data_IF_082310447572
#
_entry.id   IF_082310447572
#
_cell.length_a   1.000
_cell.length_b   1.000
_cell.length_c   1.000
_cell.angle_alpha   90.00
_cell.angle_beta   90.00
_cell.angle_gamma   90.00
#
_symmetry.space_group_name_H-M   'P 1'
#
loop_
_entity.id
_entity.type
_entity.pdbx_description
1 polymer ?
#
# COMPACT_ATOMS: atom_id res chain seq x y z
N UNK A 1 -14.11 27.98 -33.57
CA UNK A 1 -14.86 29.03 -32.87
C UNK A 1 -13.82 29.37 -31.46
N UNK A 2 -13.56 30.90 -31.35
CA UNK A 2 -12.43 31.68 -30.73
C UNK A 2 -13.62 31.78 -29.39
N UNK A 3 -13.76 31.43 -28.21
CA UNK A 3 -14.32 31.48 -26.87
C UNK A 3 -13.72 32.60 -26.69
N UNK A 4 -13.98 34.50 -26.24
CA UNK A 4 -13.73 35.22 -25.79
C UNK A 4 -13.96 35.13 -24.28
N UNK A 5 -12.52 35.35 -23.52
CA UNK A 5 -12.50 35.59 -22.23
C UNK A 5 -13.22 36.55 -21.29
N UNK A 6 -14.08 35.60 -20.46
CA UNK A 6 -15.45 35.85 -20.01
C UNK A 6 -16.85 35.31 -20.73
N UNK A 7 -16.38 34.71 -21.71
CA UNK A 7 -18.13 34.41 -22.45
C UNK A 7 -18.62 33.13 -21.40
N UNK A 8 -19.84 33.43 -21.16
CA UNK A 8 -20.71 31.70 -20.82
C UNK A 8 -21.28 30.85 -22.08
N UNK A 9 -20.09 29.63 -22.18
CA UNK A 9 -20.54 29.17 -23.50
C UNK A 9 -22.07 27.95 -23.09
N UNK A 10 -22.24 27.69 -21.41
CA UNK A 10 -23.16 26.51 -21.08
C UNK A 10 -24.30 27.12 -20.38
N UNK A 11 -25.50 28.41 -20.42
CA UNK A 11 -25.75 29.05 -19.18
C UNK A 11 -27.16 28.54 -18.77
N UNK A 12 -27.33 27.62 -19.54
CA UNK A 12 -28.27 26.09 -18.92
C UNK A 12 -28.13 25.76 -18.22
N UNK A 13 -26.66 25.03 -18.32
CA UNK A 13 -26.50 23.86 -17.43
C UNK A 13 -25.42 24.16 -16.35
N UNK A 14 -25.08 25.75 -16.37
CA UNK A 14 -24.22 26.42 -15.30
C UNK A 14 -24.78 25.73 -14.00
N UNK A 15 -24.06 26.14 -13.03
CA UNK A 15 -24.32 25.51 -11.69
C UNK A 15 -24.92 26.52 -10.80
N UNK A 16 -25.98 26.87 -10.61
CA UNK A 16 -26.65 27.87 -9.82
C UNK A 16 -26.79 27.91 -8.12
N UNK A 17 -26.20 29.21 -8.20
CA UNK A 17 -25.99 29.23 -6.38
C UNK A 17 -27.55 28.50 -5.73
N UNK A 18 -27.08 27.36 -4.51
CA UNK A 18 -28.80 26.99 -3.74
C UNK A 18 -28.74 25.73 -4.25
N UNK A 19 -28.73 25.49 -5.71
CA UNK A 19 -29.20 24.14 -5.85
C UNK A 19 -28.06 23.16 -5.71
N UNK A 20 -29.10 21.84 -4.61
CA UNK A 20 -28.29 21.13 -4.15
C UNK A 20 -27.81 19.96 -5.41
N UNK A 21 -26.87 19.47 -5.54
CA UNK A 21 -26.90 18.45 -6.51
C UNK A 21 -27.45 17.17 -6.46
N UNK A 22 -28.32 16.65 -7.33
CA UNK A 22 -29.38 15.67 -7.12
C UNK A 22 -29.17 14.05 -6.54
N UNK A 23 -27.04 14.06 -7.13
CA UNK A 23 -26.84 12.80 -6.47
C UNK A 23 -25.98 13.25 -4.84
N UNK A 24 -26.71 14.05 -4.11
CA UNK A 24 -25.93 14.53 -3.26
C UNK A 24 -26.74 13.11 -2.05
N UNK A 25 -25.35 12.54 -1.34
CA UNK A 25 -25.86 11.96 -0.35
C UNK A 25 -26.33 12.14 1.03
N UNK A 26 -26.97 11.49 2.05
CA UNK A 26 -26.71 12.40 3.58
C UNK A 26 -26.25 12.13 4.46
N UNK A 27 -26.03 12.60 5.78
CA UNK A 27 -24.94 12.04 6.30
C UNK A 27 -25.40 10.62 6.50
N UNK A 28 -24.29 9.79 6.82
CA UNK A 28 -24.74 8.69 7.53
C UNK A 28 -24.64 7.74 5.79
N UNK A 29 -24.50 8.02 5.00
CA UNK A 29 -24.65 7.19 3.65
C UNK A 29 -23.69 6.20 3.88
N UNK A 30 -23.80 5.03 2.93
CA UNK A 30 -22.25 4.28 2.64
C UNK A 30 -22.12 4.22 1.17
N UNK A 31 -20.78 4.39 0.93
CA UNK A 31 -20.38 3.71 -0.39
C UNK A 31 -19.12 3.08 -0.55
N UNK A 32 -18.86 2.18 -1.10
CA UNK A 32 -18.03 1.46 -1.73
C UNK A 32 -17.42 1.81 -2.21
N UNK A 33 -16.14 1.67 -2.38
CA UNK A 33 -15.13 2.57 -2.92
C UNK A 33 -13.84 2.07 -2.97
N UNK A 34 -13.01 1.99 -4.42
CA UNK A 34 -11.54 1.05 -4.41
C UNK A 34 -10.77 2.35 -5.47
N UNK A 35 -9.67 2.61 -4.99
CA UNK A 35 -8.73 2.49 -5.60
C UNK A 35 -7.66 1.80 -5.93
N UNK A 36 -6.80 2.47 -6.76
CA UNK A 36 -6.13 1.99 -8.29
C UNK A 36 -5.04 0.48 -7.52
N UNK A 37 -5.10 -0.25 -7.56
CA UNK A 37 -4.45 -1.78 -7.00
C UNK A 37 -4.50 -1.77 -5.40
N UNK A 38 -5.90 -1.11 -4.50
CA UNK A 38 -6.47 -1.65 -3.22
C UNK A 38 -7.83 -2.22 -3.22
N UNK A 39 -8.06 -2.99 -2.34
CA UNK A 39 -8.94 -3.34 -2.50
C UNK A 39 -9.95 -2.81 -1.88
N UNK A 40 -11.54 -3.02 -1.91
CA UNK A 40 -12.64 -2.17 -2.27
C UNK A 40 -12.73 -2.17 -0.53
N UNK A 41 -13.48 -1.35 -0.17
CA UNK A 41 -13.71 -0.47 1.11
C UNK A 41 -14.82 0.33 1.44
N UNK A 42 -15.50 0.30 2.14
CA UNK A 42 -16.68 0.89 2.82
C UNK A 42 -16.72 2.45 3.39
N UNK A 43 -17.08 3.38 3.05
CA UNK A 43 -16.78 4.56 3.50
C UNK A 43 -18.25 5.61 3.78
N UNK A 44 -18.34 5.96 5.44
CA UNK A 44 -19.28 6.68 5.52
C UNK A 44 -19.05 8.10 6.15
N UNK A 45 -20.58 8.59 5.30
CA UNK A 45 -20.30 10.31 5.27
C UNK A 45 -20.24 10.77 6.60
N UNK A 46 -19.82 11.39 7.28
CA UNK A 46 -19.91 11.55 8.46
C UNK A 46 -20.15 12.89 8.60
N UNK A 47 -20.04 14.24 7.80
CA UNK A 47 -20.52 15.75 8.29
C UNK A 47 -20.48 16.10 6.77
N UNK A 48 -21.54 17.23 6.19
CA UNK A 48 -21.26 17.85 5.40
C UNK A 48 -19.99 19.65 5.12
N UNK A 49 -19.64 19.21 3.77
CA UNK A 49 -20.28 19.01 2.41
C UNK A 49 -19.41 17.91 2.11
N UNK A 50 -18.81 17.18 2.49
CA UNK A 50 -18.44 16.14 1.85
C UNK A 50 -17.02 14.99 2.67
N UNK A 51 -17.64 15.05 3.79
CA UNK A 51 -16.37 14.40 4.92
C UNK A 51 -16.91 13.06 4.67
N UNK A 52 -15.94 12.22 4.28
CA UNK A 52 -16.22 11.01 4.39
C UNK A 52 -14.96 10.47 5.32
N UNK A 53 -15.08 8.96 5.87
CA UNK A 53 -14.02 8.21 6.54
C UNK A 53 -14.54 6.47 6.20
N UNK A 54 -13.59 6.43 6.41
CA UNK A 54 -13.77 4.47 6.12
C UNK A 54 -14.59 3.80 7.44
N UNK A 55 -15.35 2.96 7.30
CA UNK A 55 -16.30 2.42 7.98
C UNK A 55 -15.99 1.70 9.09
N UNK A 56 -14.51 1.22 8.57
CA UNK A 56 -13.80 0.26 9.88
C UNK A 56 -13.40 1.45 10.96
N UNK A 57 -12.91 2.25 9.99
CA UNK A 57 -12.52 3.95 11.23
C UNK A 57 -13.53 4.35 12.24
N UNK A 58 -14.81 4.47 11.37
CA UNK A 58 -15.70 5.04 11.93
C UNK A 58 -16.26 3.98 13.39
N UNK A 59 -16.77 2.80 13.23
CA UNK A 59 -17.11 1.69 14.17
C UNK A 59 -15.63 1.91 15.24
N UNK A 60 -14.71 1.69 15.44
CA UNK A 60 -13.71 1.60 16.19
C UNK A 60 -13.77 2.63 17.28
N UNK A 61 -13.51 4.08 16.01
CA UNK A 61 -13.74 5.29 17.80
C UNK A 61 -15.35 5.14 17.68
N UNK A 62 -16.26 4.49 17.34
CA UNK A 62 -17.72 4.99 18.02
C UNK A 62 -18.16 3.69 18.83
N UNK A 63 -17.16 2.79 18.99
CA UNK A 63 -17.12 2.40 20.45
C UNK A 63 -16.19 2.67 21.23
N UNK A 64 -15.29 3.82 21.09
CA UNK A 64 -14.79 4.96 22.23
C UNK A 64 -13.10 4.29 21.94
N UNK A 65 -12.62 3.65 21.36
CA UNK A 65 -11.32 3.07 21.20
C UNK A 65 -10.48 4.44 20.41
N UNK A 66 -9.39 4.77 20.54
CA UNK A 66 -8.63 5.42 20.01
C UNK A 66 -7.96 4.89 18.49
N UNK A 67 -7.38 5.36 17.91
CA UNK A 67 -6.40 5.32 16.81
C UNK A 67 -4.73 6.46 16.84
N UNK A 68 -3.99 5.72 17.64
CA UNK A 68 -2.80 6.78 18.23
C UNK A 68 -2.20 7.01 16.43
N UNK A 69 -1.23 7.93 16.49
CA UNK A 69 -0.40 8.55 15.42
C UNK A 69 0.57 7.20 14.87
N UNK A 70 0.34 6.99 13.60
CA UNK A 70 1.41 5.67 13.08
C UNK A 70 0.46 4.38 13.24
N UNK A 71 -0.26 4.30 13.46
CA UNK A 71 -1.47 3.11 13.85
C UNK A 71 -2.32 2.69 12.77
N UNK A 72 -2.51 1.96 12.21
CA UNK A 72 -4.20 1.47 11.53
C UNK A 72 -4.98 0.66 11.33
N UNK A 73 -5.68 0.50 11.34
CA UNK A 73 -7.08 -0.84 11.34
C UNK A 73 -6.79 -1.73 10.34
N UNK A 74 -6.72 -2.63 10.67
CA UNK A 74 -6.27 -4.67 9.98
C UNK A 74 -6.91 -5.57 10.21
N UNK A 75 -8.09 -5.53 9.05
CA UNK A 75 -9.20 -7.22 9.16
C UNK A 75 -8.52 -7.95 9.73
N UNK A 76 -8.76 -8.52 10.49
CA UNK A 76 -8.23 -10.28 11.15
C UNK A 76 -8.44 -11.14 9.89
N UNK A 77 -9.72 -11.53 9.11
CA UNK A 77 -10.19 -12.56 8.43
C UNK A 77 -9.50 -11.76 6.84
N UNK A 78 -8.84 -11.03 6.53
CA UNK A 78 -7.94 -10.04 5.48
C UNK A 78 -9.88 -9.51 4.26
N UNK A 79 -10.77 -9.81 4.80
CA UNK A 79 -11.98 -9.08 4.06
C UNK A 79 -12.20 -7.61 4.16
N UNK A 80 -11.91 -6.83 3.44
CA UNK A 80 -11.88 -5.58 3.55
C UNK A 80 -13.23 -5.01 3.65
N UNK A 81 -14.20 -5.82 3.30
CA UNK A 81 -16.09 -5.17 3.56
C UNK A 81 -16.72 -5.92 5.13
N UNK A 82 -15.74 -6.46 5.77
CA UNK A 82 -16.06 -6.88 6.61
C UNK A 82 -15.58 -6.37 8.26
N UNK A 83 -16.57 -5.01 8.59
CA UNK A 83 -16.25 -4.09 9.45
C UNK A 83 -16.78 -4.13 10.67
N UNK A 84 -16.85 -6.03 11.23
CA UNK A 84 -17.51 -5.96 12.06
C UNK A 84 -16.33 -5.80 13.44
N UNK A 85 -16.48 -5.27 14.36
CA UNK A 85 -15.73 -4.96 15.35
C UNK A 85 -14.96 -5.89 16.00
N UNK A 86 -14.99 -7.23 16.19
CA UNK A 86 -14.24 -8.55 16.57
C UNK A 86 -13.63 -8.67 15.12
N UNK A 87 -14.04 -8.29 14.26
CA UNK A 87 -12.67 -8.43 12.95
C UNK A 87 -11.63 -7.46 13.10
N UNK A 88 -11.98 -6.48 13.54
CA UNK A 88 -10.64 -5.27 13.43
C UNK A 88 -9.77 -5.39 14.70
N UNK A 89 -8.52 -5.31 14.38
CA UNK A 89 -7.62 -4.63 14.95
C UNK A 89 -6.48 -3.49 14.73
N UNK A 90 -5.91 -3.04 15.99
CA UNK A 90 -5.12 -1.99 15.62
C UNK A 90 -3.59 -2.61 15.68
N UNK A 91 -2.80 -1.68 14.79
CA UNK A 91 -1.34 -2.24 14.36
C UNK A 91 -0.91 -0.67 14.26
N UNK A 92 0.12 -1.02 14.56
CA UNK A 92 1.32 -0.18 14.21
C UNK A 92 1.77 -0.19 12.41
N UNK A 93 1.91 0.67 11.77
CA UNK A 93 1.98 0.48 10.22
C UNK A 93 3.57 -0.40 10.06
N UNK A 94 4.50 -0.40 11.13
CA UNK A 94 5.44 -1.34 10.77
C UNK A 94 4.96 -3.08 11.32
N UNK A 95 3.79 -3.35 12.06
CA UNK A 95 3.70 -4.50 12.25
C UNK A 95 2.68 -4.64 11.55
N UNK A 96 1.81 -3.77 10.69
CA UNK A 96 0.57 -4.64 9.25
C UNK A 96 1.89 -4.40 8.27
N UNK A 97 2.82 -3.73 8.15
CA UNK A 97 4.03 -3.84 7.22
C UNK A 97 4.27 -5.26 7.07
N UNK A 98 5.19 -5.88 8.42
CA UNK A 98 5.30 -7.32 8.58
C UNK A 98 4.75 -8.10 8.06
N UNK A 99 2.84 -8.19 8.26
CA UNK A 99 2.45 -9.34 8.14
C UNK A 99 1.91 -9.57 6.38
N UNK A 100 1.94 -8.30 5.83
CA UNK A 100 1.86 -8.63 4.41
C UNK A 100 3.29 -9.08 3.54
N UNK A 101 4.34 -8.46 4.45
CA UNK A 101 5.77 -9.00 3.73
C UNK A 101 5.89 -10.26 4.05
N UNK A 102 5.72 -10.99 5.04
CA UNK A 102 5.51 -12.15 5.29
C UNK A 102 5.12 -12.90 4.84
N UNK A 103 3.60 -12.65 4.39
CA UNK A 103 2.43 -13.55 3.10
C UNK A 103 3.52 -13.01 1.40
N UNK A 104 3.81 -11.72 1.31
CA UNK A 104 4.33 -11.93 -0.13
C UNK A 104 5.57 -12.75 -0.16
N UNK A 105 6.00 -12.95 0.83
CA UNK A 105 7.67 -14.34 1.08
C UNK A 105 6.90 -15.28 0.48
N UNK A 106 5.46 -15.47 1.57
CA UNK A 106 5.07 -16.87 1.33
C UNK A 106 4.01 -17.49 0.33
N UNK A 107 3.86 -16.33 -0.39
CA UNK A 107 3.59 -16.59 -2.24
C UNK A 107 1.70 -16.21 -1.86
N UNK A 108 1.50 -15.72 -0.59
CA UNK A 108 -0.30 -16.06 -0.23
C UNK A 108 -0.84 -14.94 -0.80
N UNK A 109 -0.01 -13.68 -1.67
CA UNK A 109 -1.08 -12.84 -1.83
C UNK A 109 -1.79 -12.34 -3.57
N UNK A 110 -3.10 -11.97 -3.47
CA UNK A 110 -3.23 -11.66 -4.64
C UNK A 110 -2.94 -10.07 -5.08
N UNK A 111 -1.78 -10.45 -6.01
CA UNK A 111 -1.39 -8.37 -6.32
C UNK A 111 -0.05 -9.35 -7.42
N UNK A 112 -0.02 -9.05 -8.70
CA UNK A 112 0.62 -9.00 -9.65
C UNK A 112 2.49 -9.50 -9.33
N UNK A 113 2.88 -10.85 -9.29
CA UNK A 113 4.07 -11.20 -9.16
C UNK A 113 4.77 -9.97 -9.27
N UNK A 114 5.84 -9.62 -8.95
CA UNK A 114 6.91 -8.15 -9.07
C UNK A 114 7.45 -8.68 -10.21
N UNK A 115 7.82 -7.78 -11.14
CA UNK A 115 7.96 -8.26 -12.60
C UNK A 115 9.25 -8.84 -12.49
N UNK A 116 9.80 -9.72 -13.33
CA UNK A 116 11.11 -10.54 -12.81
C UNK A 116 11.76 -9.97 -14.15
N UNK A 117 12.57 -10.07 -14.50
CA UNK A 117 13.49 -9.82 -15.84
C UNK A 117 14.83 -10.51 -15.62
N UNK A 118 15.12 -11.16 -16.52
CA UNK A 118 16.21 -12.14 -16.85
C UNK A 118 17.63 -11.87 -17.23
N UNK A 119 18.61 -12.06 -16.21
CA UNK A 119 19.60 -11.66 -15.62
C UNK A 119 21.05 -12.59 -15.95
N UNK A 120 21.41 -11.92 -16.73
CA UNK A 120 23.40 -12.70 -16.50
C UNK A 120 23.97 -12.26 -15.69
N UNK A 121 24.30 -13.18 -14.73
CA UNK A 121 25.26 -13.55 -14.13
C UNK A 121 26.56 -13.10 -14.27
N UNK A 122 27.44 -11.21 -13.55
CA UNK A 122 28.22 -10.89 -13.79
C UNK A 122 30.11 -11.52 -13.28
N UNK A 123 29.55 -12.79 -12.90
CA UNK A 123 30.48 -13.73 -12.74
C UNK A 123 30.61 -15.10 -13.34
N UNK A 124 29.97 -15.82 -13.50
CA UNK A 124 29.22 -16.96 -13.87
C UNK A 124 28.54 -17.14 -15.32
N UNK A 125 28.12 -16.25 -15.68
CA UNK A 125 27.36 -15.92 -16.78
C UNK A 125 25.92 -16.19 -17.22
N UNK A 126 25.55 -17.58 -16.10
CA UNK A 126 24.19 -17.96 -16.14
C UNK A 126 23.31 -17.34 -15.71
N UNK A 127 22.27 -17.43 -16.73
CA UNK A 127 20.96 -16.69 -16.72
C UNK A 127 20.18 -16.96 -15.04
N UNK A 128 19.44 -15.98 -14.81
CA UNK A 128 18.78 -16.25 -13.99
C UNK A 128 17.48 -15.24 -13.43
N UNK A 129 16.56 -15.33 -12.65
CA UNK A 129 15.48 -14.46 -12.54
C UNK A 129 15.59 -13.73 -11.58
N UNK A 130 15.42 -12.31 -11.80
CA UNK A 130 15.60 -11.42 -10.63
C UNK A 130 14.83 -10.47 -10.78
N UNK A 131 14.13 -9.87 -9.36
CA UNK A 131 13.09 -8.58 -9.23
C UNK A 131 14.31 -7.05 -9.83
N UNK A 132 13.32 -6.39 -10.78
CA UNK A 132 13.51 -5.21 -11.31
C UNK A 132 14.00 -4.47 -10.48
N UNK A 133 13.28 -4.82 -9.31
CA UNK A 133 13.69 -3.18 -8.45
C UNK A 133 14.98 -3.92 -7.08
N UNK A 134 15.60 -4.97 -7.92
CA UNK A 134 16.75 -5.80 -6.96
C UNK A 134 17.60 -6.15 -7.30
N UNK A 135 18.00 -6.48 -9.06
CA UNK A 135 18.72 -6.46 -9.41
C UNK A 135 20.35 -6.79 -9.03
N UNK A 136 20.49 -7.87 -8.66
CA UNK A 136 21.65 -8.01 -8.36
C UNK A 136 22.52 -8.69 -9.69
N UNK A 137 23.91 -8.01 -9.63
CA UNK A 137 24.70 -8.37 -10.39
C UNK A 137 24.89 -9.32 -10.72
N UNK A 138 25.09 -10.68 -9.59
CA UNK A 138 25.55 -11.91 -9.92
C UNK A 138 24.37 -12.98 -9.03
N UNK A 139 24.50 -13.95 -9.51
CA UNK A 139 23.04 -15.42 -9.30
C UNK A 139 24.28 -15.38 -7.58
N UNK A 140 22.64 -16.13 -7.19
CA UNK A 140 22.95 -16.68 -5.24
C UNK A 140 23.94 -17.12 -5.36
N UNK A 141 24.88 -17.93 -5.85
CA UNK A 141 25.86 -19.02 -5.49
C UNK A 141 26.65 -18.03 -5.45
N UNK A 142 27.57 -17.50 -6.57
CA UNK A 142 28.36 -16.24 -6.52
C UNK A 142 28.16 -15.16 -5.64
N UNK A 143 27.11 -14.94 -5.39
CA UNK A 143 26.97 -13.86 -4.10
C UNK A 143 27.15 -14.02 -2.62
N UNK A 144 26.68 -15.70 -2.80
CA UNK A 144 26.66 -16.44 -1.55
C UNK A 144 28.94 -16.61 -1.33
N UNK A 145 29.65 -16.67 -2.45
CA UNK A 145 30.85 -16.63 -2.65
C UNK A 145 31.61 -15.59 -2.20
N UNK A 146 31.37 -14.30 -3.00
CA UNK A 146 31.47 -13.19 -2.65
C UNK A 146 31.50 -12.61 -1.15
N UNK A 147 30.39 -12.80 -0.35
CA UNK A 147 30.44 -12.79 0.80
C UNK A 147 31.58 -13.71 2.09
N UNK A 148 31.49 -15.15 1.34
CA UNK A 148 32.88 -15.78 1.92
C UNK A 148 34.01 -14.94 2.20
N UNK A 149 34.33 -14.68 0.92
CA UNK A 149 35.99 -14.16 0.24
C UNK A 149 35.48 -12.93 1.22
N UNK A 150 34.91 -12.21 1.59
CA UNK A 150 34.92 -10.86 2.26
C UNK A 150 34.88 -11.08 3.44
N UNK A 151 33.97 -12.26 4.02
CA UNK A 151 34.74 -12.75 5.52
C UNK A 151 36.13 -13.09 6.01
N UNK A 152 36.34 -14.12 4.94
CA UNK A 152 37.74 -14.30 5.15
C UNK A 152 39.12 -13.55 5.38
N UNK A 153 38.67 -12.22 4.09
CA UNK A 153 39.34 -11.02 4.12
C UNK A 153 39.84 -10.35 5.30
N UNK A 154 38.27 -10.46 5.62
CA UNK A 154 37.97 -9.38 7.25
C UNK A 154 38.82 -9.91 8.48
N UNK A 155 38.49 -11.29 8.59
CA UNK A 155 39.33 -12.41 9.62
C UNK A 155 40.18 -11.99 9.27
N UNK A 156 40.88 -12.36 8.39
CA UNK A 156 42.79 -12.32 7.82
C UNK A 156 43.46 -10.90 8.59
N UNK A 157 42.78 -9.69 8.39
CA UNK A 157 43.13 -8.26 8.56
C UNK A 157 42.98 -8.34 10.17
N UNK A 158 42.04 -8.86 10.91
CA UNK A 158 41.29 -8.76 12.45
C UNK A 158 43.06 -9.25 12.84
N UNK A 159 43.47 -10.86 12.52
CA UNK A 159 44.64 -11.60 13.13
C UNK A 159 45.59 -11.17 12.54
N UNK A 160 46.01 -9.73 11.69
CA UNK A 160 47.55 -9.63 11.22
C UNK A 160 47.31 -8.06 12.21
N UNK A 161 46.31 -7.22 12.70
CA UNK A 161 46.26 -6.43 14.05
C UNK A 161 46.28 -6.95 15.17
N UNK A 162 46.25 -7.68 15.85
CA UNK A 162 47.17 -8.55 16.76
C UNK A 162 48.40 -9.29 16.91
N UNK A 163 49.19 -8.95 15.84
CA UNK A 163 50.40 -9.30 16.12
C UNK A 163 51.26 -8.58 16.22
#
# INVERSE_FOLDING_TARGET
>A
MVIQKGERISPATEFKKGIIPQNKLPIGSETVRTHKGDYPRIWIKVKEPNVWIMKSVYLWLSAGYEIPQGCVIHHLNKIALDDRLENLCLLTRAAHRLIHDDELKNGKIPGKPLPTKTIICSKCSIKYKGQIQRVKSYCQQCAKERHREKDRAYKKRLHSKCR
#
